data_IF_124150632825
#
_entry.id   IF_124150632825
#
_cell.length_a   1.000
_cell.length_b   1.000
_cell.length_c   1.000
_cell.angle_alpha   90.00
_cell.angle_beta   90.00
_cell.angle_gamma   90.00
#
_symmetry.space_group_name_H-M   'P 1'
#
loop_
_entity.id
_entity.type
_entity.pdbx_description
1 polymer ?
#
# COMPACT_ATOMS: atom_id res chain seq x y z
N UNK A 1 -21.47 88.47 24.09
CA UNK A 1 -19.76 88.48 24.24
C UNK A 1 -19.47 87.73 23.19
N UNK A 2 -18.43 88.23 22.16
CA UNK A 2 -17.84 87.05 21.56
C UNK A 2 -16.78 85.87 21.54
N UNK A 3 -16.68 84.98 20.71
CA UNK A 3 -15.73 83.83 20.97
C UNK A 3 -16.18 82.70 20.53
N UNK A 4 -15.60 81.52 19.76
CA UNK A 4 -15.01 82.06 18.44
C UNK A 4 -14.78 80.46 17.90
N UNK A 5 -14.98 80.42 16.22
CA UNK A 5 -15.18 79.58 15.71
C UNK A 5 -13.77 78.10 15.69
N UNK A 6 -14.29 77.60 15.90
CA UNK A 6 -13.67 76.10 15.13
C UNK A 6 -14.50 74.81 15.03
N UNK A 7 -14.72 74.09 13.92
CA UNK A 7 -15.50 73.03 13.80
C UNK A 7 -14.40 71.84 13.43
N UNK A 8 -15.20 70.49 14.05
CA UNK A 8 -14.56 69.64 14.61
C UNK A 8 -14.17 68.70 13.23
N UNK A 9 -12.77 68.54 12.71
CA UNK A 9 -12.32 67.84 11.84
C UNK A 9 -13.00 66.08 12.08
N UNK A 10 -13.39 65.73 10.76
CA UNK A 10 -13.97 64.59 9.96
C UNK A 10 -12.74 63.26 10.51
N UNK A 11 -13.99 62.65 11.53
CA UNK A 11 -13.05 61.16 11.39
C UNK A 11 -12.79 60.29 10.28
N UNK A 12 -11.57 60.62 9.73
CA UNK A 12 -11.31 59.27 8.63
C UNK A 12 -11.26 57.87 9.07
N UNK A 13 -12.05 56.95 9.24
CA UNK A 13 -12.74 55.77 9.50
C UNK A 13 -11.48 55.17 8.47
N UNK A 14 -9.95 55.27 8.75
CA UNK A 14 -9.25 54.26 7.78
C UNK A 14 -9.66 52.68 7.76
N UNK A 15 -10.06 52.37 6.67
CA UNK A 15 -10.26 50.91 6.10
C UNK A 15 -8.85 50.15 6.01
N UNK A 16 -8.85 49.72 7.03
CA UNK A 16 -7.15 48.80 7.02
C UNK A 16 -7.88 46.98 6.36
N UNK A 17 -7.94 47.44 5.34
CA UNK A 17 -7.58 46.37 4.65
C UNK A 17 -6.40 45.31 4.26
N UNK A 18 -7.01 43.81 4.91
CA UNK A 18 -5.78 43.32 5.33
C UNK A 18 -5.75 42.76 4.11
N UNK A 19 -4.90 42.78 3.61
CA UNK A 19 -4.76 42.22 2.04
C UNK A 19 -4.54 40.41 2.10
N UNK A 20 -5.10 39.63 1.78
CA UNK A 20 -5.06 38.01 1.69
C UNK A 20 -3.47 37.79 1.63
N UNK A 21 -2.87 37.01 2.80
CA UNK A 21 -1.76 36.36 2.63
C UNK A 21 -1.91 35.57 2.08
N UNK A 22 -1.06 35.99 1.12
CA UNK A 22 -0.97 34.86 -0.64
C UNK A 22 0.18 33.61 0.38
N UNK A 23 -0.60 32.54 0.62
CA UNK A 23 -0.09 31.24 1.19
C UNK A 23 1.02 30.84 0.76
N UNK A 24 2.28 31.19 0.62
CA UNK A 24 3.44 30.66 -0.93
C UNK A 24 2.94 29.18 -0.65
N UNK A 25 3.51 28.65 -1.70
CA UNK A 25 3.91 26.85 -1.74
C UNK A 25 4.67 26.63 -0.86
N UNK A 26 4.48 26.11 0.64
CA UNK A 26 5.47 25.15 1.21
C UNK A 26 6.53 24.57 -0.13
N UNK A 27 7.62 24.96 0.31
CA UNK A 27 8.40 24.32 -0.88
C UNK A 27 9.10 22.91 -0.04
N UNK A 28 8.60 22.01 -0.95
CA UNK A 28 8.51 20.90 -0.79
C UNK A 28 9.93 19.94 -0.49
N UNK A 29 10.04 19.51 0.62
CA UNK A 29 11.26 19.81 1.30
C UNK A 29 11.99 18.28 0.35
N UNK A 30 13.34 18.80 0.17
CA UNK A 30 14.14 17.85 -0.72
C UNK A 30 14.52 17.46 0.36
N UNK A 31 14.60 15.27 -0.26
CA UNK A 31 15.25 14.67 0.27
C UNK A 31 14.17 13.69 1.24
N UNK A 32 13.04 13.41 0.64
CA UNK A 32 12.09 12.26 0.42
C UNK A 32 12.82 11.83 -0.82
N UNK A 33 12.99 10.54 -0.68
CA UNK A 33 13.49 8.95 -1.67
C UNK A 33 12.10 8.94 -2.22
N UNK A 34 11.44 8.95 -3.61
CA UNK A 34 10.69 8.75 -3.85
C UNK A 34 9.64 7.75 -3.90
N UNK A 35 8.79 7.09 -3.13
CA UNK A 35 8.22 5.98 -3.16
C UNK A 35 8.10 5.14 -3.68
N UNK A 36 7.90 3.67 -3.53
CA UNK A 36 8.47 2.64 -4.53
C UNK A 36 7.55 1.58 -4.19
N UNK A 37 7.32 0.78 -5.50
CA UNK A 37 6.33 -0.08 -5.24
C UNK A 37 6.75 -1.53 -5.69
N UNK A 38 7.11 -2.86 -5.37
CA UNK A 38 7.55 -3.27 -6.08
C UNK A 38 6.66 -4.52 -7.57
N UNK A 39 7.02 -4.93 -8.49
CA UNK A 39 6.47 -5.38 -9.66
C UNK A 39 5.35 -6.34 -9.11
N UNK A 40 5.32 -6.55 -7.62
CA UNK A 40 4.73 -8.06 -7.37
C UNK A 40 2.76 -7.51 -7.09
N UNK A 41 2.52 -5.80 -7.08
CA UNK A 41 1.36 -4.79 -7.58
C UNK A 41 0.87 -5.20 -8.56
N UNK A 42 1.93 -5.43 -9.89
CA UNK A 42 1.91 -4.73 -10.86
C UNK A 42 1.14 -6.15 -12.02
N UNK A 43 2.23 -7.17 -11.71
CA UNK A 43 1.70 -8.30 -12.28
C UNK A 43 0.07 -8.84 -12.27
N UNK A 44 -0.69 -8.51 -11.43
CA UNK A 44 -1.94 -9.56 -11.46
C UNK A 44 -2.99 -8.59 -12.23
N UNK A 45 -2.43 -7.01 -12.36
CA UNK A 45 -3.39 -6.03 -13.35
C UNK A 45 -2.88 -6.34 -14.42
N UNK A 46 -1.87 -7.21 -14.88
CA UNK A 46 -1.15 -6.79 -16.31
C UNK A 46 -2.21 -8.52 -16.76
N UNK A 47 -2.12 -9.48 -15.60
CA UNK A 47 -2.81 -10.93 -16.23
C UNK A 47 -4.29 -10.48 -16.00
N UNK A 48 -4.72 -9.63 -15.37
CA UNK A 48 -6.26 -9.73 -15.44
C UNK A 48 -6.76 -8.72 -17.02
N UNK A 49 -5.73 -7.54 -17.28
CA UNK A 49 -6.10 -6.97 -18.59
C UNK A 49 -6.10 -7.74 -19.43
N UNK A 50 -5.20 -8.46 -19.64
CA UNK A 50 -5.20 -10.09 -20.56
C UNK A 50 -6.03 -10.87 -20.82
N UNK A 51 -6.54 -11.15 -19.79
CA UNK A 51 -8.05 -12.36 -19.42
C UNK A 51 -8.94 -11.65 -20.02
N UNK A 52 -9.21 -10.05 -20.02
CA UNK A 52 -10.50 -9.54 -20.78
C UNK A 52 -10.07 -9.29 -21.92
N UNK A 53 -9.13 -9.65 -22.88
CA UNK A 53 -8.79 -8.93 -24.01
C UNK A 53 -8.42 -7.75 -24.36
N UNK A 54 -7.98 -7.05 -23.36
CA UNK A 54 -6.80 -5.85 -23.78
C UNK A 54 -5.53 -6.69 -23.56
N UNK A 55 -4.86 -5.56 -24.25
CA UNK A 55 -3.07 -5.75 -24.56
C UNK A 55 -2.32 -5.51 -23.60
N UNK A 56 -1.75 -6.08 -22.14
CA UNK A 56 -1.22 -5.92 -21.24
C UNK A 56 0.02 -5.87 -21.19
N UNK A 57 0.73 -6.11 -22.51
CA UNK A 57 1.95 -5.97 -22.74
C UNK A 57 2.20 -4.62 -23.28
N UNK A 58 1.45 -4.50 -24.34
CA UNK A 58 1.11 -2.80 -24.59
C UNK A 58 1.14 -1.85 -23.81
N UNK A 59 0.02 -2.01 -22.46
CA UNK A 59 -0.27 -1.44 -21.43
C UNK A 59 1.32 -1.11 -20.07
N UNK A 60 1.92 -1.86 -19.95
CA UNK A 60 3.83 -2.22 -19.86
C UNK A 60 4.29 -1.13 -20.29
N UNK A 61 4.52 -1.14 -21.75
CA UNK A 61 4.99 -0.33 -22.81
C UNK A 61 5.22 1.06 -22.31
N UNK A 62 3.74 1.28 -22.92
CA UNK A 62 3.16 2.70 -22.46
C UNK A 62 4.10 3.52 -21.35
N UNK A 63 4.50 2.53 -20.11
CA UNK A 63 5.56 2.72 -18.86
C UNK A 63 6.90 2.30 -18.92
N UNK A 64 7.07 1.90 -19.86
CA UNK A 64 8.67 1.61 -20.27
C UNK A 64 8.69 -0.05 -19.63
N UNK A 65 7.73 -0.40 -19.13
CA UNK A 65 8.11 -1.94 -18.32
C UNK A 65 7.97 -2.93 -19.39
N UNK A 66 8.60 -3.92 -19.08
CA UNK A 66 7.95 -5.34 -19.90
C UNK A 66 7.72 -6.44 -19.17
N UNK A 67 6.72 -7.38 -19.72
CA UNK A 67 6.40 -8.84 -19.16
C UNK A 67 7.76 -9.81 -18.57
N UNK A 68 8.27 -9.01 -18.89
CA UNK A 68 9.73 -9.87 -18.34
C UNK A 68 10.54 -9.82 -17.24
N UNK A 69 10.20 -7.83 -17.04
CA UNK A 69 10.49 -6.91 -16.26
C UNK A 69 9.98 -7.30 -14.74
N UNK A 70 8.48 -7.55 -15.26
CA UNK A 70 7.47 -8.07 -14.09
C UNK A 70 7.81 -9.73 -13.86
N UNK A 71 8.99 -10.54 -14.16
CA UNK A 71 9.62 -11.42 -13.23
C UNK A 71 10.59 -11.36 -12.20
N UNK A 72 11.44 -10.59 -11.79
CA UNK A 72 12.50 -9.67 -11.72
C UNK A 72 11.59 -9.41 -9.94
N UNK A 73 12.36 -10.53 -9.36
CA UNK A 73 11.74 -10.51 -7.62
C UNK A 73 11.86 -8.90 -6.83
N UNK A 74 13.43 -8.57 -7.04
CA UNK A 74 13.93 -7.08 -6.74
C UNK A 74 13.29 -6.00 -7.60
N UNK A 75 12.71 -5.85 -8.66
CA UNK A 75 12.42 -4.86 -9.31
C UNK A 75 11.06 -4.00 -8.81
N UNK A 76 11.53 -2.95 -8.47
CA UNK A 76 10.66 -1.61 -7.77
C UNK A 76 10.77 -0.60 -9.21
N UNK A 77 9.33 -0.01 -9.27
CA UNK A 77 9.06 1.34 -9.53
C UNK A 77 8.37 2.46 -8.67
N UNK A 78 8.92 3.83 -9.26
CA UNK A 78 8.22 4.89 -8.20
C UNK A 78 6.76 4.91 -7.98
N UNK A 79 6.85 5.29 -7.03
CA UNK A 79 4.90 5.03 -6.70
C UNK A 79 4.25 6.11 -7.86
N UNK A 80 4.71 7.10 -8.29
CA UNK A 80 4.36 7.70 -9.82
C UNK A 80 4.18 7.10 -10.80
N UNK A 81 5.21 6.16 -11.18
CA UNK A 81 4.69 5.50 -12.14
C UNK A 81 3.32 4.18 -11.78
N UNK A 82 3.63 3.75 -10.40
CA UNK A 82 2.13 2.95 -10.20
C UNK A 82 1.10 3.70 -10.09
N UNK A 83 0.94 4.72 -10.11
CA UNK A 83 -0.32 5.87 -9.79
C UNK A 83 -0.40 5.41 -11.52
N UNK A 84 0.43 6.01 -12.15
CA UNK A 84 -0.01 6.37 -14.03
C UNK A 84 -0.58 4.76 -14.20
N UNK A 85 -0.08 3.49 -14.26
CA UNK A 85 -0.39 2.35 -14.75
C UNK A 85 -1.70 2.29 -14.20
N UNK A 86 -1.93 2.32 -12.47
CA UNK A 86 -3.28 1.70 -12.32
C UNK A 86 -4.50 2.60 -12.48
N UNK A 87 -4.39 4.10 -12.97
CA UNK A 87 -5.02 4.90 -13.51
C UNK A 87 -5.33 4.15 -14.62
N UNK A 88 -4.15 4.13 -15.58
CA UNK A 88 -4.13 3.65 -17.06
C UNK A 88 -4.97 2.49 -17.31
N UNK A 89 -5.26 1.26 -16.14
CA UNK A 89 -5.85 -0.04 -16.22
C UNK A 89 -7.13 0.21 -16.14
N UNK A 90 -7.39 1.17 -14.83
CA UNK A 90 -8.78 1.45 -15.28
C UNK A 90 -9.42 2.27 -16.11
N UNK A 91 -9.05 2.70 -17.06
CA UNK A 91 -9.03 3.68 -18.08
C UNK A 91 -9.35 2.69 -19.02
N UNK A 92 -8.26 1.92 -19.62
CA UNK A 92 -8.39 0.98 -20.74
C UNK A 92 -9.40 -0.25 -20.35
N UNK A 93 -9.61 -0.94 -18.90
CA UNK A 93 -10.84 -1.79 -19.25
C UNK A 93 -11.56 -1.09 -19.30
N UNK A 94 -12.37 -0.31 -18.51
CA UNK A 94 -13.67 0.53 -18.26
C UNK A 94 -13.76 0.03 -16.81
N UNK A 95 -13.44 -0.71 -16.15
CA UNK A 95 -13.83 -1.21 -15.12
C UNK A 95 -12.91 -0.57 -14.40
N UNK A 96 -13.95 -0.33 -12.89
CA UNK A 96 -13.79 0.49 -11.70
C UNK A 96 -13.44 -0.30 -10.45
N UNK A 97 -13.90 -1.46 -10.64
CA UNK A 97 -13.34 -2.51 -9.41
C UNK A 97 -12.39 -3.43 -9.80
N UNK A 98 -10.84 -2.81 -10.55
CA UNK A 98 -10.07 -3.67 -11.34
C UNK A 98 -8.93 -3.77 -10.08
N UNK A 99 -9.13 -3.17 -8.96
CA UNK A 99 -8.76 -3.37 -8.52
C UNK A 99 -9.09 -4.80 -7.24
N UNK A 100 -10.18 -5.35 -6.90
CA UNK A 100 -10.56 -6.08 -6.95
C UNK A 100 -11.12 -7.37 -8.18
N UNK A 101 -10.73 -7.37 -8.95
CA UNK A 101 -10.66 -8.34 -10.11
C UNK A 101 -8.97 -8.91 -10.14
N UNK A 102 -8.19 -8.01 -10.34
CA UNK A 102 -7.06 -8.22 -9.94
C UNK A 102 -6.55 -9.17 -9.17
N UNK A 103 -7.02 -9.10 -7.88
CA UNK A 103 -7.01 -9.54 -7.14
C UNK A 103 -6.65 -11.20 -6.75
N UNK A 104 -7.84 -11.36 -7.93
CA UNK A 104 -8.12 -12.67 -8.14
C UNK A 104 -7.28 -13.19 -9.43
N UNK A 105 -6.20 -12.77 -9.68
CA UNK A 105 -5.54 -13.26 -10.91
C UNK A 105 -4.26 -13.33 -10.21
N UNK A 106 -4.49 -13.13 -8.73
CA UNK A 106 -3.00 -13.63 -7.59
C UNK A 106 -3.08 -14.85 -7.64
N UNK A 107 -1.30 -15.27 -8.37
CA UNK A 107 -0.89 -16.52 -8.50
C UNK A 107 -0.30 -16.96 -7.09
N UNK A 108 -0.12 -18.19 -6.75
CA UNK A 108 0.64 -18.39 -5.50
C UNK A 108 2.35 -18.20 -5.53
N UNK A 109 2.38 -17.32 -4.49
CA UNK A 109 4.07 -17.35 -4.37
C UNK A 109 4.13 -15.54 -5.18
N UNK A 110 3.57 -14.81 -5.85
CA UNK A 110 3.27 -13.20 -6.48
C UNK A 110 3.61 -12.49 -5.05
N UNK A 111 3.77 -12.92 -3.52
CA UNK A 111 3.95 -12.02 -2.60
C UNK A 111 5.00 -12.38 -1.89
N UNK A 112 5.58 -13.25 -2.83
CA UNK A 112 6.83 -13.83 -2.22
C UNK A 112 7.31 -13.93 -0.97
N UNK A 113 8.58 -13.88 -0.04
CA UNK A 113 8.42 -13.90 1.07
C UNK A 113 7.02 -13.40 1.74
N UNK A 114 6.61 -12.31 1.98
CA UNK A 114 5.33 -12.26 2.57
C UNK A 114 4.69 -13.42 2.25
N UNK A 115 4.11 -13.86 1.43
CA UNK A 115 3.11 -14.86 1.19
C UNK A 115 3.59 -16.05 2.39
N UNK A 116 5.00 -16.35 1.92
CA UNK A 116 5.34 -17.35 2.36
C UNK A 116 5.32 -17.62 4.29
N UNK A 117 5.84 -16.23 4.16
CA UNK A 117 6.06 -15.72 6.25
C UNK A 117 4.70 -15.97 7.18
N UNK A 118 3.71 -15.04 6.16
CA UNK A 118 2.29 -15.27 6.86
C UNK A 118 1.71 -16.82 7.30
N UNK A 119 2.06 -17.35 5.96
CA UNK A 119 1.42 -19.13 5.79
C UNK A 119 1.99 -19.73 7.02
N UNK A 120 2.91 -19.52 7.33
CA UNK A 120 3.88 -19.71 8.80
C UNK A 120 3.79 -19.65 10.14
N UNK A 121 2.88 -18.09 9.99
CA UNK A 121 1.81 -17.63 11.25
C UNK A 121 1.04 -18.39 12.03
N UNK A 122 1.50 -18.37 13.22
CA UNK A 122 0.40 -19.50 13.84
C UNK A 122 -1.27 -19.08 13.57
N UNK A 123 -1.70 -17.86 13.24
CA UNK A 123 -2.92 -17.48 13.36
C UNK A 123 -2.95 -16.13 12.38
N UNK A 124 -4.12 -15.49 11.75
CA UNK A 124 -4.86 -14.21 11.16
C UNK A 124 -4.22 -13.15 11.47
N UNK A 125 -4.27 -13.15 12.96
CA UNK A 125 -3.99 -11.98 13.61
C UNK A 125 -2.49 -11.59 13.46
N UNK A 126 -1.47 -13.28 13.71
CA UNK A 126 0.27 -12.44 13.45
C UNK A 126 0.20 -12.26 12.39
N UNK A 127 -0.34 -13.01 11.18
CA UNK A 127 0.10 -12.94 9.94
C UNK A 127 -0.52 -11.25 9.44
N UNK A 128 -1.42 -10.44 10.29
CA UNK A 128 -1.56 -9.27 9.67
C UNK A 128 -0.84 -8.19 10.59
N UNK A 129 -0.18 -8.54 11.71
CA UNK A 129 0.74 -7.87 12.39
C UNK A 129 2.23 -7.95 11.37
N UNK A 130 2.43 -9.12 10.96
CA UNK A 130 3.38 -9.15 9.93
C UNK A 130 3.21 -8.24 8.76
N UNK A 131 2.21 -8.36 8.15
CA UNK A 131 1.82 -7.66 6.74
C UNK A 131 1.86 -5.97 7.17
N UNK A 132 1.73 -5.40 8.37
CA UNK A 132 1.80 -4.49 8.84
C UNK A 132 3.24 -4.03 9.08
N UNK A 133 4.19 -4.88 9.62
CA UNK A 133 5.83 -4.71 9.90
C UNK A 133 6.20 -4.91 8.67
N UNK A 134 5.77 -5.30 7.90
CA UNK A 134 6.60 -5.89 5.98
C UNK A 134 6.01 -5.30 4.77
N UNK A 135 4.74 -4.39 5.05
CA UNK A 135 4.36 -3.40 3.85
C UNK A 135 4.97 -2.93 2.42
N UNK A 136 6.10 -2.08 3.22
CA UNK A 136 7.34 -1.82 2.58
C UNK A 136 8.02 -2.51 1.61
N UNK A 137 8.02 -4.08 1.69
CA UNK A 137 8.87 -4.53 0.87
C UNK A 137 7.56 -4.45 -0.66
N UNK A 138 6.27 -3.88 -0.39
CA UNK A 138 5.29 -4.39 -1.33
C UNK A 138 5.00 -2.46 -2.10
N UNK A 139 4.71 -1.82 -1.00
CA UNK A 139 4.88 -0.40 -0.93
C UNK A 139 5.54 0.78 -0.22
N UNK A 140 6.59 1.09 -0.31
CA UNK A 140 7.52 2.02 1.17
C UNK A 140 6.56 3.17 1.31
N UNK A 141 5.45 3.71 0.45
CA UNK A 141 4.52 5.04 0.44
C UNK A 141 3.14 4.43 1.43
N UNK A 142 2.88 3.22 1.61
CA UNK A 142 1.85 2.60 1.93
C UNK A 142 2.02 2.08 3.76
N UNK A 143 1.40 2.57 4.51
CA UNK A 143 1.15 2.07 5.96
C UNK A 143 0.07 1.38 6.67
N UNK A 144 0.25 -0.03 7.02
CA UNK A 144 -0.80 -0.46 7.67
C UNK A 144 -1.24 -0.55 8.95
N UNK A 145 -1.84 0.00 9.66
CA UNK A 145 -2.18 -0.23 11.21
C UNK A 145 -2.98 -1.07 11.57
N UNK A 146 -2.86 -2.28 12.48
CA UNK A 146 -3.73 -3.13 12.77
C UNK A 146 -4.56 -2.46 14.56
N UNK A 147 -5.58 -1.69 14.57
CA UNK A 147 -6.12 -1.15 15.32
C UNK A 147 -7.00 -2.73 15.98
N UNK A 148 -6.70 -2.72 17.28
CA UNK A 148 -7.72 -4.18 18.49
C UNK A 148 -8.02 -3.32 19.53
N UNK A 149 -9.25 -3.26 19.28
CA UNK A 149 -10.57 -2.93 20.51
C UNK A 149 -11.82 -3.69 20.43
N UNK A 150 -11.83 -5.26 21.17
CA UNK A 150 -12.35 -6.22 21.50
C UNK A 150 -13.71 -5.65 21.77
N UNK A 151 -15.07 -6.62 20.86
CA UNK A 151 -14.51 -7.81 20.12
C UNK A 151 -14.27 -7.21 18.63
N UNK A 152 -14.06 -5.86 18.59
CA UNK A 152 -13.77 -5.84 16.83
C UNK A 152 -12.11 -5.45 17.02
N UNK A 153 -11.82 -5.40 15.19
CA UNK A 153 -10.70 -4.83 15.03
C UNK A 153 -10.60 -4.49 13.62
N UNK A 154 -9.88 -2.74 13.45
CA UNK A 154 -9.60 -2.49 12.13
C UNK A 154 -8.46 -2.43 11.69
N UNK A 155 -7.71 -3.25 10.26
CA UNK A 155 -6.98 -2.49 9.55
C UNK A 155 -7.40 -1.50 8.40
N UNK A 156 -6.03 -0.54 8.92
CA UNK A 156 -5.58 0.89 8.20
C UNK A 156 -5.32 0.93 7.49
N UNK A 157 -5.81 1.35 6.43
CA UNK A 157 -4.23 2.21 5.20
C UNK A 157 -4.22 3.59 5.32
N UNK A 158 -2.84 3.64 5.65
CA UNK A 158 -2.57 5.59 5.28
C UNK A 158 -1.54 5.05 4.44
N UNK A 159 -1.66 6.67 3.77
CA UNK A 159 -0.31 7.22 2.66
C UNK A 159 0.85 7.95 3.45
N UNK A 160 2.48 7.33 3.77
CA UNK A 160 3.45 7.29 4.01
C UNK A 160 3.17 8.92 3.60
N UNK A 161 3.79 10.14 4.61
CA UNK A 161 4.28 11.42 3.89
C UNK A 161 2.80 12.60 3.65
N UNK A 162 1.77 11.60 3.46
CA UNK A 162 0.51 12.00 2.34
C UNK A 162 0.30 11.87 0.95
N UNK A 163 1.15 10.77 1.06
CA UNK A 163 1.26 9.90 -0.66
C UNK A 163 -0.21 9.56 -0.32
N UNK A 164 -0.98 10.15 -2.11
CA UNK A 164 -2.16 9.73 -2.30
C UNK A 164 -2.25 8.24 -2.80
N UNK A 165 -2.94 7.42 -3.10
CA UNK A 165 -3.04 6.13 -3.84
C UNK A 165 -4.47 5.86 -4.54
N UNK A 166 -4.31 5.51 -6.11
CA UNK A 166 -5.57 4.90 -6.94
C UNK A 166 -6.40 4.31 -5.79
N UNK A 167 -7.59 4.26 -6.03
CA UNK A 167 -8.72 3.21 -5.41
C UNK A 167 -8.24 2.03 -5.74
N UNK A 168 -8.19 1.54 -7.00
CA UNK A 168 -7.55 0.17 -7.66
C UNK A 168 -6.77 -0.40 -6.97
N UNK A 169 -5.85 0.38 -6.07
CA UNK A 169 -4.87 -0.24 -5.63
C UNK A 169 -4.99 -0.65 -3.85
N UNK A 170 -5.86 0.49 -3.44
CA UNK A 170 -6.91 -0.14 -2.25
C UNK A 170 -7.56 -1.16 -1.88
N UNK A 171 -8.15 -1.22 -2.99
CA UNK A 171 -9.26 -2.43 -3.59
C UNK A 171 -8.35 -3.40 -3.40
N UNK A 172 -7.21 -3.43 -4.82
CA UNK A 172 -6.58 -4.25 -4.80
C UNK A 172 -5.47 -5.16 -3.64
N UNK A 173 -5.05 -4.61 -2.63
CA UNK A 173 -4.59 -4.75 -1.36
C UNK A 173 -5.34 -5.29 -0.40
N UNK A 174 -6.77 -4.98 -0.09
CA UNK A 174 -8.05 -5.63 0.74
C UNK A 174 -8.45 -6.63 0.12
N UNK A 175 -8.90 -6.76 -1.55
CA UNK A 175 -9.16 -8.07 -2.02
C UNK A 175 -7.77 -9.43 -1.73
N UNK A 176 -6.64 -9.09 -1.84
CA UNK A 176 -5.46 -9.63 -2.08
C UNK A 176 -5.32 -10.45 -0.62
N UNK A 177 -5.58 -9.54 0.66
CA UNK A 177 -5.45 -10.05 2.10
C UNK A 177 -6.58 -10.96 2.09
N UNK A 178 -7.76 -10.83 1.64
CA UNK A 178 -8.67 -12.02 2.11
C UNK A 178 -8.82 -13.08 1.12
N UNK A 179 -7.65 -12.88 0.04
CA UNK A 179 -7.94 -14.53 -1.18
C UNK A 179 -6.91 -15.11 -0.31
N UNK A 180 -5.94 -14.43 0.36
CA UNK A 180 -4.72 -14.87 0.96
C UNK A 180 -5.31 -15.40 2.15
N UNK A 181 -5.77 -14.89 2.98
CA UNK A 181 -6.51 -15.42 4.42
C UNK A 181 -7.38 -16.32 4.35
N UNK A 182 -8.09 -16.68 3.34
CA UNK A 182 -9.08 -17.86 2.73
C UNK A 182 -8.02 -18.70 2.26
N UNK A 183 -7.33 -18.66 1.62
CA UNK A 183 -6.18 -20.19 1.50
C UNK A 183 -5.62 -20.39 2.96
N UNK A 184 -4.77 -19.52 3.57
CA UNK A 184 -4.41 -19.84 4.70
C UNK A 184 -4.85 -20.73 5.87
N UNK A 185 -6.32 -20.20 5.80
CA UNK A 185 -7.38 -21.17 7.14
C UNK A 185 -8.15 -22.47 6.26
N UNK A 186 -7.99 -22.33 5.01
CA UNK A 186 -8.78 -22.99 4.23
C UNK A 186 -10.18 -23.14 4.21
N UNK A 187 -10.73 -22.05 4.47
CA UNK A 187 -12.35 -21.28 4.25
C UNK A 187 -12.25 -20.02 3.88
N UNK A 188 -13.53 -19.97 3.27
CA UNK A 188 -13.37 -18.41 2.57
C UNK A 188 -13.64 -17.23 4.10
N UNK A 189 -12.75 -16.47 3.73
CA UNK A 189 -13.04 -15.41 5.02
C UNK A 189 -13.67 -14.04 4.40
N UNK A 190 -14.43 -13.59 5.03
CA UNK A 190 -15.13 -12.21 4.68
C UNK A 190 -15.13 -10.74 6.09
N UNK A 191 -14.52 -9.99 5.75
CA UNK A 191 -14.68 -8.92 6.62
C UNK A 191 -16.08 -8.68 7.43
N UNK A 192 -16.43 -7.83 8.18
CA UNK A 192 -17.46 -7.67 8.75
C UNK A 192 -17.58 -6.48 8.02
N UNK A 193 -17.11 -5.80 7.58
CA UNK A 193 -16.80 -4.02 7.01
C UNK A 193 -15.63 -4.00 6.15
N UNK A 194 -15.84 -3.14 4.66
CA UNK A 194 -14.29 -2.79 4.55
C UNK A 194 -14.84 -1.29 3.73
N UNK A 195 -14.37 0.12 4.61
CA UNK A 195 -14.88 0.80 4.36
C UNK A 195 -13.35 1.96 3.45
N UNK A 196 -14.29 2.49 2.11
CA UNK A 196 -13.17 3.04 0.96
C UNK A 196 -13.15 4.82 1.22
N UNK A 197 -12.17 5.73 1.27
CA UNK A 197 -12.06 6.68 1.12
C UNK A 197 -12.66 7.32 -0.22
N UNK A 198 -12.43 6.62 -0.94
CA UNK A 198 -12.91 7.15 -2.50
C UNK A 198 -14.55 7.21 -2.56
N UNK A 199 -14.90 8.10 -3.55
CA UNK A 199 -16.60 7.54 -3.83
C UNK A 199 -16.76 6.55 -4.34
N UNK A 200 -18.28 6.10 -4.20
CA UNK A 200 -18.44 4.98 -4.85
C UNK A 200 -18.41 5.24 -6.37
N UNK A 201 -17.93 3.77 -7.13
CA UNK A 201 -17.25 4.23 -8.81
C UNK A 201 -18.91 4.87 -9.14
N UNK A 202 -18.54 5.51 -9.95
CA UNK A 202 -20.26 6.16 -11.17
C UNK A 202 -20.10 4.33 -11.91
N UNK A 203 -22.02 4.18 -12.05
CA UNK A 203 -21.82 3.34 -13.19
C UNK A 203 -22.24 3.77 -14.44
N UNK A 204 -20.91 3.99 -15.40
CA UNK A 204 -21.48 3.85 -16.74
C UNK A 204 -22.54 2.75 -17.27
N UNK A 205 -23.39 3.37 -18.18
CA UNK A 205 -24.10 2.29 -19.04
C UNK A 205 -23.42 1.12 -19.14
N UNK A 206 -23.54 -0.05 -18.90
CA UNK A 206 -22.62 -1.19 -19.43
C UNK A 206 -21.76 -1.51 -18.61
N UNK A 207 -21.50 -0.68 -17.44
CA UNK A 207 -20.46 -1.55 -16.41
C UNK A 207 -20.64 -2.49 -15.76
N UNK A 208 -19.47 -2.86 -15.40
CA UNK A 208 -19.27 -4.21 -14.39
C UNK A 208 -19.82 -4.20 -13.14
N UNK A 209 -20.50 -5.35 -12.28
CA UNK A 209 -21.73 -5.18 -11.85
C UNK A 209 -20.72 -5.04 -10.38
N UNK A 210 -20.99 -3.68 -9.56
CA UNK A 210 -20.65 -3.23 -7.71
C UNK A 210 -20.29 -4.84 -6.99
N UNK A 211 -21.79 -5.64 -7.77
CA UNK A 211 -22.13 -6.57 -6.61
C UNK A 211 -20.37 -7.50 -6.52
N UNK A 212 -19.71 -7.44 -7.37
CA UNK A 212 -18.13 -8.03 -7.08
C UNK A 212 -17.74 -7.72 -5.62
N UNK A 213 -18.29 -6.21 -5.44
CA UNK A 213 -17.70 -5.67 -4.11
C UNK A 213 -18.56 -6.52 -3.00
N UNK A 214 -19.80 -6.92 -3.25
CA UNK A 214 -20.64 -7.27 -2.15
C UNK A 214 -20.53 -8.89 -2.50
N UNK A 215 -19.70 -9.63 -3.24
CA UNK A 215 -19.22 -10.80 -3.38
C UNK A 215 -18.19 -10.96 -2.69
N UNK A 216 -16.81 -10.22 -2.50
CA UNK A 216 -15.71 -10.53 -1.90
C UNK A 216 -16.15 -10.11 -0.46
N UNK A 217 -16.06 -8.66 -0.59
CA UNK A 217 -16.47 -7.85 0.74
C UNK A 217 -18.00 -8.07 1.62
N UNK A 218 -18.41 -8.52 2.74
CA UNK A 218 -19.43 -8.40 3.55
C UNK A 218 -20.91 -7.19 2.87
N UNK A 219 -19.76 -6.27 3.76
CA UNK A 219 -20.59 -4.53 3.80
C UNK A 219 -19.83 -3.94 2.78
N UNK A 220 -19.62 -3.17 2.08
CA UNK A 220 -18.79 -1.63 1.83
C UNK A 220 -19.66 -0.48 1.55
N UNK A 221 -18.69 0.27 2.32
CA UNK A 221 -19.18 1.39 2.28
C UNK A 221 -17.99 2.50 1.78
N UNK A 222 -18.35 3.57 0.97
CA UNK A 222 -18.02 4.51 0.05
C UNK A 222 -17.44 6.19 0.79
N UNK A 223 -16.73 6.70 0.10
CA UNK A 223 -16.62 7.74 0.87
C UNK A 223 -16.24 8.29 2.36
N UNK A 224 -16.08 7.27 2.54
CA UNK A 224 -15.75 7.61 4.25
C UNK A 224 -14.23 8.37 4.68
N UNK A 225 -14.25 8.30 5.59
CA UNK A 225 -12.56 9.12 6.17
C UNK A 225 -11.43 8.72 5.78
N UNK A 226 -11.33 7.40 6.34
CA UNK A 226 -9.97 6.20 6.07
C UNK A 226 -10.35 5.17 5.45
N UNK A 227 -9.32 4.46 5.26
CA UNK A 227 -9.45 3.24 4.24
C UNK A 227 -9.25 2.08 5.38
N UNK A 228 -10.56 1.25 5.92
CA UNK A 228 -10.15 0.08 6.65
C UNK A 228 -11.12 -1.12 6.64
N UNK A 229 -10.43 -2.18 6.85
CA UNK A 229 -11.36 -3.36 6.78
C UNK A 229 -11.37 -4.25 8.25
N UNK A 230 -12.94 -4.05 8.45
CA UNK A 230 -13.23 -4.57 9.64
C UNK A 230 -13.54 -6.24 10.17
N UNK A 231 -13.02 -6.80 10.89
CA UNK A 231 -13.17 -7.44 11.73
C UNK A 231 -13.24 -8.09 12.96
N UNK A 232 -13.60 -8.91 13.83
CA UNK A 232 -13.87 -9.37 14.81
C UNK A 232 -12.55 -9.94 15.57
N UNK A 233 -12.33 -9.83 17.32
CA UNK A 233 -11.14 -10.28 17.47
C UNK A 233 -11.56 -12.16 17.25
N UNK A 234 -11.59 -12.30 17.65
CA UNK A 234 -12.32 -14.12 17.11
C UNK A 234 -11.92 -14.37 15.75
N UNK A 235 -11.92 -13.49 14.32
CA UNK A 235 -11.45 -13.96 13.03
C UNK A 235 -10.07 -13.85 13.47
N UNK A 236 -9.02 -12.46 14.31
CA UNK A 236 -7.79 -12.47 14.31
C UNK A 236 -7.26 -14.27 15.03
N UNK A 237 -7.85 -14.60 16.13
CA UNK A 237 -7.75 -15.73 16.71
C UNK A 237 -7.75 -17.43 16.09
N UNK A 238 -8.46 -17.01 14.63
CA UNK A 238 -8.10 -18.36 13.70
C UNK A 238 -6.92 -18.60 13.17
N UNK A 239 -6.47 -19.96 13.70
CA UNK A 239 -5.49 -20.80 13.06
C UNK A 239 -5.19 -20.83 11.66
N UNK A 240 -3.89 -20.50 11.16
CA UNK A 240 -3.77 -21.40 10.04
C UNK A 240 -3.42 -23.04 9.50
N UNK A 241 -3.60 -23.81 8.51
CA UNK A 241 -4.02 -24.61 8.30
C UNK A 241 -2.47 -25.45 8.79
N UNK A 242 -1.63 -24.83 8.56
CA UNK A 242 -0.23 -25.32 8.79
C UNK A 242 1.17 -24.75 9.43
N UNK A 243 0.94 -23.81 10.25
CA UNK A 243 1.91 -22.83 11.19
C UNK A 243 3.25 -23.74 11.30
N UNK A 244 4.65 -22.98 10.80
CA UNK A 244 5.91 -23.42 10.86
C UNK A 244 6.34 -22.74 11.92
N UNK A 245 6.79 -22.15 13.32
CA UNK A 245 7.30 -21.25 13.87
C UNK A 245 9.09 -21.67 13.53
N UNK A 246 9.41 -22.59 13.15
CA UNK A 246 11.00 -22.24 12.88
C UNK A 246 10.99 -21.82 10.84
N UNK A 247 10.03 -22.32 10.09
CA UNK A 247 9.91 -21.45 8.62
C UNK A 247 9.78 -20.36 9.09
N UNK A 248 9.21 -19.78 10.18
CA UNK A 248 8.76 -18.35 9.92
C UNK A 248 9.83 -17.73 10.65
N UNK A 249 10.60 -17.92 11.51
CA UNK A 249 11.70 -17.80 12.04
C UNK A 249 12.61 -17.26 10.83
N UNK A 250 13.15 -18.07 9.93
CA UNK A 250 14.00 -17.88 8.92
C UNK A 250 13.09 -17.40 7.96
N UNK A 251 12.26 -17.24 7.29
CA UNK A 251 11.70 -15.97 6.22
C UNK A 251 11.45 -14.98 7.11
N UNK A 252 11.41 -14.28 8.15
CA UNK A 252 10.87 -13.35 8.71
C UNK A 252 12.55 -12.72 8.81
N UNK A 253 13.59 -13.33 9.39
CA UNK A 253 14.71 -13.24 8.71
C UNK A 253 15.56 -12.56 7.75
N UNK A 254 14.98 -13.01 6.31
CA UNK A 254 15.19 -12.77 5.20
C UNK A 254 14.39 -11.52 4.59
N UNK A 255 13.25 -11.40 5.46
CA UNK A 255 12.04 -10.16 4.83
C UNK A 255 12.69 -9.21 5.84
N UNK A 256 13.58 -9.50 6.61
CA UNK A 256 14.40 -8.11 7.55
C UNK A 256 15.61 -7.97 6.45
N UNK A 257 15.93 -8.34 6.46
CA UNK A 257 17.46 -8.03 5.30
C UNK A 257 16.59 -7.70 4.23
N UNK A 258 16.02 -7.70 3.37
CA UNK A 258 15.12 -7.07 2.57
C UNK A 258 14.65 -5.81 2.60
N UNK A 259 13.94 -5.54 3.72
CA UNK A 259 13.38 -4.00 4.15
C UNK A 259 14.70 -3.32 4.90
N UNK A 260 16.39 -3.75 5.12
CA UNK A 260 17.16 -3.10 5.28
C UNK A 260 18.17 -2.70 4.13
N UNK A 261 17.74 -3.51 3.42
CA UNK A 261 18.64 -2.47 1.45
C UNK A 261 17.07 -1.78 1.14
N UNK A 262 15.92 -1.92 1.27
CA UNK A 262 15.12 -0.48 1.03
C UNK A 262 15.68 0.63 2.02
N UNK A 263 15.77 0.08 2.72
CA UNK A 263 15.93 1.46 3.83
C UNK A 263 17.65 1.97 3.45
N UNK A 264 18.61 1.61 2.90
CA UNK A 264 19.24 2.09 2.42
C UNK A 264 19.56 3.70 1.53
N UNK A 265 20.27 4.27 1.53
CA UNK A 265 19.70 5.36 0.26
C UNK A 265 20.71 4.91 -1.05
N UNK A 266 20.36 4.80 -1.86
CA UNK A 266 20.66 4.01 -3.53
C UNK A 266 22.46 4.20 -3.33
N UNK A 267 22.98 3.46 -4.08
CA UNK A 267 24.09 3.92 -4.39
C UNK A 267 25.10 5.08 -5.15
N UNK A 268 26.25 5.46 -5.35
CA UNK A 268 26.22 6.55 -6.14
C UNK A 268 26.03 6.12 -7.51
N UNK A 269 26.48 4.98 -8.15
CA UNK A 269 26.27 4.60 -9.36
C UNK A 269 24.44 4.40 -9.50
N UNK A 270 23.84 4.46 -8.76
CA UNK A 270 22.62 4.31 -9.18
C UNK A 270 21.85 5.42 -9.05
N UNK A 271 22.13 6.30 -7.98
CA UNK A 271 21.97 7.55 -8.34
C UNK A 271 22.54 8.44 -9.78
N UNK A 272 23.30 8.14 -9.70
CA UNK A 272 24.31 8.61 -10.85
C UNK A 272 23.41 8.11 -12.67
N UNK A 273 23.07 6.95 -12.25
CA UNK A 273 21.94 5.71 -13.40
C UNK A 273 20.66 7.06 -13.22
N UNK A 274 19.95 6.90 -12.40
CA UNK A 274 18.99 7.70 -11.81
C UNK A 274 18.99 9.20 -12.71
N UNK A 275 19.73 9.94 -12.34
CA UNK A 275 20.05 11.60 -13.06
C UNK A 275 20.10 11.27 -14.55
N UNK A 276 21.26 10.52 -14.92
CA UNK A 276 21.40 9.99 -16.39
C UNK A 276 19.94 10.22 -16.89
N UNK A 277 19.11 8.69 -16.81
CA UNK A 277 17.95 9.14 -17.72
C UNK A 277 16.93 10.11 -17.29
N UNK A 278 17.25 10.61 -16.25
CA UNK A 278 16.27 12.18 -15.81
C UNK A 278 16.85 13.46 -17.09
N UNK A 279 18.39 12.98 -17.24
CA UNK A 279 18.84 14.23 -18.27
C UNK A 279 18.98 13.62 -20.01
N UNK A 280 18.82 12.29 -20.05
CA UNK A 280 18.68 11.86 -21.40
C UNK A 280 16.73 12.41 -21.91
N UNK A 281 16.20 11.62 -20.90
CA UNK A 281 14.83 11.75 -21.24
C UNK A 281 14.22 13.85 -21.35
N UNK A 282 14.94 14.25 -20.42
CA UNK A 282 14.77 15.62 -20.83
C UNK A 282 16.02 16.17 -22.46
N UNK A 283 16.75 15.45 -22.95
CA UNK A 283 17.43 15.91 -24.16
C UNK A 283 18.96 16.64 -23.42
N UNK A 284 19.27 16.84 -22.36
CA UNK A 284 20.57 17.58 -21.65
C UNK A 284 21.77 16.83 -21.67
N UNK A 285 22.65 16.83 -22.84
CA UNK A 285 23.73 15.88 -23.00
C UNK A 285 25.28 16.37 -22.26
N UNK A 286 25.22 15.99 -21.15
CA UNK A 286 26.96 16.37 -20.98
C UNK A 286 27.02 16.19 -19.53
N UNK A 287 28.19 15.07 -19.54
CA UNK A 287 29.09 14.46 -18.83
C UNK A 287 28.94 15.06 -17.76
N UNK A 288 29.81 15.97 -17.47
CA UNK A 288 29.86 17.16 -16.05
C UNK A 288 29.24 18.00 -15.72
N UNK A 289 27.87 18.12 -16.80
CA UNK A 289 26.60 18.72 -15.67
C UNK A 289 25.87 17.38 -15.01
N UNK A 290 25.82 16.22 -15.42
CA UNK A 290 25.60 15.07 -14.63
C UNK A 290 26.40 14.94 -13.43
N UNK A 291 27.56 15.05 -13.38
CA UNK A 291 28.79 14.74 -11.98
C UNK A 291 28.00 16.39 -11.70
N UNK A 292 27.93 17.01 -12.07
CA UNK A 292 27.64 18.25 -10.92
C UNK A 292 26.17 18.27 -10.30
N UNK A 293 25.31 17.70 -10.72
CA UNK A 293 24.18 17.54 -10.21
C UNK A 293 23.72 16.57 -9.29
N UNK A 294 24.92 15.55 -9.82
CA UNK A 294 25.04 14.01 -9.03
C UNK A 294 25.91 14.88 -7.43
N UNK A 295 26.59 15.57 -7.97
CA UNK A 295 27.64 15.97 -6.56
C UNK A 295 26.56 16.82 -5.71
N UNK A 296 26.25 17.89 -6.35
CA UNK A 296 24.84 19.10 -5.25
C UNK A 296 24.08 18.31 -4.81
N UNK A 297 22.93 17.11 -5.25
CA UNK A 297 22.25 16.18 -4.82
C UNK A 297 23.21 15.63 -3.47
N UNK A 298 24.47 15.46 -3.51
CA UNK A 298 24.94 14.61 -2.04
C UNK A 298 25.27 15.06 -1.35
N UNK A 299 25.02 16.79 -1.18
CA UNK A 299 25.88 17.90 0.04
C UNK A 299 27.11 17.78 0.00
N UNK A 300 27.98 17.38 -0.62
CA UNK A 300 29.48 17.41 -0.96
C UNK A 300 29.83 18.50 -1.23
N UNK A 301 30.28 19.59 -0.34
CA UNK A 301 31.39 20.50 -0.99
C UNK A 301 32.27 19.73 -1.93
N UNK A 302 33.54 20.23 -2.71
CA UNK A 302 34.28 19.54 -3.81
C UNK A 302 35.37 19.16 -2.23
N UNK A 303 36.06 17.82 -2.56
CA UNK A 303 37.05 17.61 -1.55
C UNK A 303 37.97 18.41 -1.51
N UNK A 304 39.21 19.24 -0.32
CA UNK A 304 40.25 19.41 -0.23
C UNK A 304 41.30 18.53 -0.66
N UNK A 305 42.40 18.81 -1.39
CA UNK A 305 43.93 18.46 -1.56
C UNK A 305 44.39 18.08 -0.50
N UNK A 306 44.97 16.59 -0.68
CA UNK A 306 45.26 16.03 0.38
C UNK A 306 46.65 17.10 1.03
N UNK A 307 46.07 16.87 2.44
CA UNK A 307 46.68 17.70 3.85
C UNK A 307 45.79 17.49 4.86
N UNK A 308 46.43 16.39 6.22
CA UNK A 308 46.01 16.82 7.25
C UNK A 308 44.53 16.53 7.72
N UNK A 309 44.64 15.73 9.33
CA UNK A 309 44.15 16.19 10.26
C UNK A 309 42.59 15.51 10.80
N UNK A 310 42.71 14.23 10.66
CA UNK A 310 41.46 13.64 11.79
C UNK A 310 39.96 13.68 11.87
N UNK A 311 39.14 12.86 12.56
CA UNK A 311 38.02 12.53 12.91
C UNK A 311 37.44 13.26 13.82
N UNK A 312 36.14 13.89 13.22
CA UNK A 312 34.90 14.32 14.52
C UNK A 312 33.65 13.28 13.83
N UNK A 313 33.90 13.45 15.39
CA UNK A 313 32.18 12.42 15.20
C UNK A 313 30.83 13.39 15.17
N UNK A 314 29.54 12.49 14.70
CA UNK A 314 28.37 14.06 14.97
C UNK A 314 27.52 12.31 15.05
N UNK A 315 26.38 13.11 15.88
CA UNK A 315 25.35 11.57 16.14
C UNK A 315 24.64 11.06 15.03
N UNK A 316 24.02 9.65 15.49
CA UNK A 316 22.91 9.28 14.68
C UNK A 316 21.74 9.28 15.64
N UNK A 317 21.16 10.44 14.45
CA UNK A 317 19.94 10.84 15.09
C UNK A 317 18.81 8.96 14.98
N UNK A 318 18.45 9.23 16.12
CA UNK A 318 17.51 8.01 16.82
C UNK A 318 16.22 8.15 15.77
N UNK A 319 15.42 7.49 15.40
CA UNK A 319 13.95 6.95 14.66
C UNK A 319 13.06 6.99 15.47
N UNK A 320 13.21 7.71 16.77
CA UNK A 320 11.70 6.88 17.99
C UNK A 320 10.90 8.19 18.06
N UNK A 321 10.97 9.26 17.66
CA UNK A 321 10.12 10.32 18.39
C UNK A 321 9.13 10.84 17.08
N UNK A 322 8.35 10.05 16.69
CA UNK A 322 6.77 10.50 16.43
C UNK A 322 5.52 9.07 16.31
N UNK A 323 4.36 9.78 17.07
CA UNK A 323 3.53 10.45 17.44
C UNK A 323 2.89 9.88 18.54
N UNK A 324 2.19 9.89 19.82
CA UNK A 324 1.46 10.05 20.55
C UNK A 324 0.08 10.70 20.05
N UNK A 325 -0.64 9.96 19.52
CA UNK A 325 -2.36 9.91 19.02
C UNK A 325 -3.38 9.46 20.08
N UNK A 326 -3.46 10.54 20.77
CA UNK A 326 -4.55 10.50 21.77
C UNK A 326 -5.79 9.74 21.66
N UNK A 327 -6.75 9.02 21.70
CA UNK A 327 -8.12 8.42 21.26
C UNK A 327 -8.80 9.69 21.55
N UNK A 328 -9.42 10.03 20.90
CA UNK A 328 -11.01 10.50 21.28
C UNK A 328 -12.52 9.81 21.18
N UNK A 329 -13.16 9.22 22.05
CA UNK A 329 -14.34 8.18 22.00
C UNK A 329 -15.24 8.90 21.55
N UNK A 330 -15.44 9.19 20.09
CA UNK A 330 -17.07 9.68 19.48
C UNK A 330 -17.02 9.11 18.03
N UNK A 331 -17.37 7.85 17.98
CA UNK A 331 -17.70 7.40 16.59
C UNK A 331 -18.92 5.96 17.39
N UNK A 332 -20.29 6.31 16.82
CA UNK A 332 -21.35 5.52 17.11
C UNK A 332 -21.15 3.87 17.01
N UNK A 333 -21.64 3.11 17.95
CA UNK A 333 -21.31 1.51 18.00
C UNK A 333 -22.29 1.27 16.22
N UNK A 334 -22.03 0.30 15.84
CA UNK A 334 -22.82 -0.18 14.86
C UNK A 334 -24.40 -0.97 16.05
N UNK A 335 -25.16 -0.48 15.66
CA UNK A 335 -26.43 -1.31 16.14
C UNK A 335 -26.96 -2.54 14.92
N UNK A 336 -27.29 -3.73 15.77
CA UNK A 336 -27.79 -5.12 15.09
C UNK A 336 -26.24 -5.82 14.56
N UNK A 337 -25.81 -5.90 16.39
CA UNK A 337 -25.31 -7.75 15.65
C UNK A 337 -25.67 -8.16 17.24
N UNK A 338 -27.05 -8.80 16.82
CA UNK A 338 -27.23 -9.90 17.83
C UNK A 338 -26.58 -11.31 17.77
N UNK A 339 -26.01 -12.00 18.76
CA UNK A 339 -25.25 -12.88 18.90
C UNK A 339 -25.88 -14.21 18.21
N UNK A 340 -25.26 -14.64 17.19
CA UNK A 340 -25.46 -15.95 16.42
C UNK A 340 -24.38 -16.36 17.09
N UNK A 341 -24.71 -17.68 17.88
CA UNK A 341 -23.54 -18.28 19.33
C UNK A 341 -23.09 -20.05 18.34
N UNK A 342 -22.65 -20.70 19.16
CA UNK A 342 -22.37 -21.58 18.55
C UNK A 342 -22.73 -22.66 18.15
N UNK A 343 -22.26 -23.77 17.53
CA UNK A 343 -22.88 -24.72 16.74
C UNK A 343 -22.15 -25.33 15.28
N UNK A 344 -20.86 -25.91 15.86
CA UNK A 344 -20.59 -27.27 15.65
C UNK A 344 -19.62 -27.87 15.58
N UNK A 345 -19.10 -28.92 16.63
CA UNK A 345 -17.99 -29.52 16.86
C UNK A 345 -18.32 -30.85 17.17
N UNK A 346 -17.64 -31.10 15.79
CA UNK A 346 -18.45 -32.77 15.43
C UNK A 346 -16.78 -33.37 15.47
N UNK A 347 -16.67 -34.27 17.05
CA UNK A 347 -16.18 -35.32 17.33
C UNK A 347 -15.22 -35.48 16.76
N UNK A 348 -13.83 -35.36 17.57
CA UNK A 348 -12.60 -36.57 17.15
C UNK A 348 -12.76 -37.64 17.20
N UNK A 349 -13.03 -39.05 16.51
CA UNK A 349 -12.48 -40.58 16.51
C UNK A 349 -11.46 -40.40 16.38
N UNK A 350 -10.48 -41.14 16.96
CA UNK A 350 -9.02 -41.68 16.61
C UNK A 350 -9.55 -43.19 16.44
N UNK A 351 -8.98 -43.51 15.06
CA UNK A 351 -8.74 -44.69 14.75
C UNK A 351 -7.10 -44.69 13.96
N UNK A 352 -5.98 -45.62 14.36
CA UNK A 352 -5.13 -45.40 13.41
C UNK A 352 -4.58 -46.68 12.53
N UNK A 353 -4.33 -46.10 11.32
CA UNK A 353 -3.26 -47.19 10.48
C UNK A 353 -3.23 -46.11 9.42
N UNK A 354 -1.15 -47.26 9.30
CA UNK A 354 -0.47 -46.58 8.37
C UNK A 354 -0.82 -47.13 6.69
N UNK A 355 -0.23 -46.15 5.98
CA UNK A 355 -0.67 -46.10 4.44
C UNK A 355 -0.90 -47.16 3.41
N UNK A 356 -1.30 -46.86 2.48
CA UNK A 356 -0.59 -47.59 0.91
C UNK A 356 -0.35 -45.88 -0.21
N UNK A 357 0.85 -45.70 -0.84
CA UNK A 357 1.36 -44.95 -1.58
C UNK A 357 0.40 -45.14 -3.10
N UNK A 358 -0.25 -44.13 -3.78
CA UNK A 358 -0.08 -43.84 -4.90
C UNK A 358 -1.29 -42.67 -5.30
N UNK A 359 -1.03 -42.35 -6.65
CA UNK A 359 -1.94 -41.42 -7.12
C UNK A 359 -1.91 -39.86 -7.43
N UNK A 360 -1.40 -39.30 -8.16
CA UNK A 360 -1.95 -37.93 -8.60
C UNK A 360 -3.28 -37.46 -8.54
N UNK A 361 -3.28 -36.15 -7.45
CA UNK A 361 -4.75 -35.27 -8.32
C UNK A 361 -4.18 -33.79 -7.57
N UNK A 362 -3.84 -32.88 -8.57
CA UNK A 362 -3.30 -31.49 -8.73
C UNK A 362 -4.63 -30.63 -7.42
N UNK A 363 -4.41 -30.37 -6.42
CA UNK A 363 -5.70 -29.76 -5.77
C UNK A 363 -6.36 -28.49 -6.90
N UNK A 364 -7.68 -28.58 -6.99
CA UNK A 364 -7.88 -27.16 -8.06
C UNK A 364 -8.12 -26.06 -6.95
N UNK A 365 -7.15 -25.22 -7.80
CA UNK A 365 -7.91 -23.72 -7.07
C UNK A 365 -9.30 -23.52 -7.20
N UNK A 366 -9.47 -22.90 -5.96
CA UNK A 366 -11.06 -22.49 -6.20
C UNK A 366 -11.07 -21.02 -6.61
N UNK A 367 -12.13 -21.27 -7.91
CA UNK A 367 -12.35 -20.09 -9.45
C UNK A 367 -13.53 -19.61 -8.59
N UNK A 368 -13.28 -18.42 -8.36
CA UNK A 368 -14.08 -17.63 -8.17
C UNK A 368 -14.83 -17.12 -9.36
N UNK A 369 -16.36 -17.72 -9.62
CA UNK A 369 -17.16 -18.06 -10.74
C UNK A 369 -17.25 -16.18 -11.56
N UNK A 370 -16.50 -15.17 -12.09
CA UNK A 370 -16.79 -14.36 -12.79
C UNK A 370 -17.57 -14.90 -14.03
N UNK A 371 -18.92 -14.61 -13.86
CA UNK A 371 -19.61 -14.67 -15.28
C UNK A 371 -19.12 -13.17 -16.34
N UNK A 372 -18.33 -13.32 -17.23
CA UNK A 372 -18.39 -12.12 -18.10
C UNK A 372 -19.49 -12.49 -18.95
N UNK A 373 -20.08 -11.43 -19.06
CA UNK A 373 -21.37 -11.18 -19.88
C UNK A 373 -20.64 -9.66 -20.97
#
# INVERSE_FOLDING_TARGET
MQESLVPPRSRRSGSRTRSPETRSPRARSPLAAEATLSTFVIRPFARYLTQIGRDGAAWLGAQGLTPEALTERDLRVPHQQGVALLTEAVALSGDAAIGVHAAHCVEAGDFDVLEYAAANCASVGEALVLACRFMALMHDGLLLELDVAPPLAALRVRGVGGLEHPPAGIEFLFASLLSYGSRSIGHRTRPLRVDFRHPRPARPAGAVDTAVYEEVFREVRFGCEADAMWCTTAALNRPHCRPDRSLLQILTNHADALLRQLARPPAFAERARAVIGETLLAGHSGADQVARRVARRAGRRRPPRAGDAAPRRQPVLDRRDLVPARLRPSQRLPQGVQALDAGDAGAVSRRSAEPPLSGDEPSRPWTWGVRLH
#
